data_IF_143874192175
#
_entry.id   IF_143874192175
#
_cell.length_a   1.000
_cell.length_b   1.000
_cell.length_c   1.000
_cell.angle_alpha   90.00
_cell.angle_beta   90.00
_cell.angle_gamma   90.00
#
_symmetry.space_group_name_H-M   'P 1'
#
loop_
_entity.id
_entity.type
_entity.pdbx_description
1 polymer ?
#
# COMPACT_ATOMS: atom_id res chain seq x y z
N UNK A 1 16.04 33.35 47.52
CA UNK A 1 15.67 33.44 46.03
C UNK A 1 16.11 34.06 45.33
N UNK A 2 16.58 34.70 44.69
CA UNK A 2 16.97 35.53 43.66
C UNK A 2 18.16 34.48 42.77
N UNK A 3 18.96 34.09 42.96
CA UNK A 3 19.52 33.20 42.25
C UNK A 3 19.51 31.70 41.10
N UNK A 4 17.47 31.53 42.57
CA UNK A 4 16.82 30.46 41.57
C UNK A 4 16.46 30.79 40.21
N UNK A 5 16.09 32.10 40.40
CA UNK A 5 15.73 32.89 38.89
C UNK A 5 16.74 32.92 38.02
N UNK A 6 17.84 32.86 38.03
CA UNK A 6 18.89 33.27 37.01
C UNK A 6 19.26 31.50 36.46
N UNK A 7 18.56 30.87 37.26
CA UNK A 7 18.60 29.38 36.83
C UNK A 7 17.56 29.00 35.93
N UNK A 8 16.23 29.48 36.28
CA UNK A 8 15.17 29.56 34.99
C UNK A 8 15.44 30.30 33.80
N UNK A 9 15.72 31.57 33.94
CA UNK A 9 15.84 32.45 32.95
C UNK A 9 17.07 31.46 31.95
N UNK A 10 17.99 31.26 32.52
CA UNK A 10 18.65 30.12 31.94
C UNK A 10 18.27 29.10 31.15
N UNK A 11 17.42 28.19 31.88
CA UNK A 11 16.49 27.19 31.45
C UNK A 11 15.39 27.91 30.20
N UNK A 12 14.77 28.32 30.12
CA UNK A 12 14.10 29.26 29.51
C UNK A 12 14.66 29.70 27.81
N UNK A 13 15.79 29.96 28.38
CA UNK A 13 16.68 30.64 27.11
C UNK A 13 17.43 29.30 26.24
N UNK A 14 17.56 28.27 26.71
CA UNK A 14 17.86 27.13 26.16
C UNK A 14 16.48 26.46 25.48
N UNK A 15 15.95 26.38 25.88
CA UNK A 15 14.53 25.99 25.64
C UNK A 15 14.23 26.92 24.23
N UNK A 16 14.10 27.96 24.34
CA UNK A 16 14.02 28.76 23.24
C UNK A 16 14.57 28.70 22.27
N UNK A 17 16.03 29.17 22.70
CA UNK A 17 17.26 28.35 21.76
C UNK A 17 17.43 27.29 20.65
N UNK A 18 17.21 26.17 21.76
CA UNK A 18 16.84 25.10 21.31
C UNK A 18 15.64 24.72 19.99
N UNK A 19 14.68 25.30 20.81
CA UNK A 19 13.25 25.47 19.86
C UNK A 19 13.38 25.70 18.40
N UNK A 20 14.05 26.82 18.74
CA UNK A 20 14.36 27.85 17.19
C UNK A 20 15.75 27.13 16.32
N UNK A 21 16.50 26.51 17.08
CA UNK A 21 17.39 25.75 16.04
C UNK A 21 16.90 24.64 15.05
N UNK A 22 16.28 23.47 16.02
CA UNK A 22 15.68 22.58 15.47
C UNK A 22 14.82 23.09 14.31
N UNK A 23 13.94 24.30 14.58
CA UNK A 23 12.76 24.68 13.84
C UNK A 23 13.35 24.92 12.26
N UNK A 24 14.67 25.86 12.54
CA UNK A 24 15.35 26.45 11.15
C UNK A 24 16.21 25.31 10.53
N UNK A 25 16.42 23.88 11.12
CA UNK A 25 17.19 22.99 10.52
C UNK A 25 15.97 21.91 10.06
N UNK A 26 14.54 21.86 10.11
CA UNK A 26 13.75 21.45 9.54
C UNK A 26 13.63 19.64 10.77
N UNK A 27 14.66 20.28 11.59
CA UNK A 27 14.16 18.82 12.31
C UNK A 27 13.54 18.70 13.58
N UNK A 28 12.75 19.38 13.48
CA UNK A 28 11.36 19.31 14.03
C UNK A 28 10.14 18.64 13.95
N UNK A 29 9.04 17.52 14.48
CA UNK A 29 8.69 16.65 14.24
C UNK A 29 7.68 17.24 13.09
N UNK A 30 7.35 18.14 13.06
CA UNK A 30 6.58 18.88 12.04
C UNK A 30 6.64 18.75 10.75
N UNK A 31 7.91 19.12 10.46
CA UNK A 31 8.77 19.25 9.22
C UNK A 31 9.05 18.05 8.71
N UNK A 32 9.56 16.83 9.09
CA UNK A 32 9.66 15.95 9.10
C UNK A 32 8.37 15.16 8.40
N UNK A 33 7.19 15.32 9.37
CA UNK A 33 6.28 14.67 9.31
C UNK A 33 5.58 15.48 7.88
N UNK A 34 6.01 16.71 7.40
CA UNK A 34 5.60 17.24 6.16
C UNK A 34 6.43 16.68 4.95
N UNK A 35 7.88 16.09 4.78
CA UNK A 35 8.44 15.40 4.11
C UNK A 35 8.10 13.88 3.76
N UNK A 36 7.98 13.14 5.02
CA UNK A 36 8.23 11.99 5.29
C UNK A 36 6.36 11.52 5.07
N UNK A 37 6.28 10.93 3.72
CA UNK A 37 4.70 10.56 3.74
C UNK A 37 4.71 8.74 4.14
N UNK A 38 3.85 8.47 4.96
CA UNK A 38 3.15 6.88 4.96
C UNK A 38 2.21 6.73 4.61
N UNK A 39 2.37 5.28 4.58
CA UNK A 39 0.87 4.38 4.14
C UNK A 39 0.84 2.66 4.45
N UNK A 40 0.42 2.51 4.30
CA UNK A 40 0.00 1.15 4.56
C UNK A 40 0.12 0.14 3.39
N UNK A 41 1.44 -0.81 3.23
CA UNK A 41 1.71 -1.73 2.60
C UNK A 41 0.80 -2.74 1.91
N UNK A 42 0.09 -2.90 1.16
CA UNK A 42 -0.95 -3.62 0.32
C UNK A 42 -0.63 -4.46 -0.48
N UNK A 43 -1.61 -5.61 -0.46
CA UNK A 43 -1.45 -6.33 -1.79
C UNK A 43 -2.50 -6.67 -2.42
N UNK A 44 -2.63 -6.47 -3.76
CA UNK A 44 -3.74 -6.29 -4.68
C UNK A 44 -4.98 -8.26 -4.29
N UNK A 45 -5.62 -7.80 -4.21
CA UNK A 45 -6.55 -9.39 -4.71
C UNK A 45 -7.08 -9.35 -5.33
N UNK A 46 -7.10 -10.00 -6.37
CA UNK A 46 -8.45 -10.47 -7.42
C UNK A 46 -9.00 -11.88 -7.79
N UNK A 47 -10.14 -11.28 -7.42
CA UNK A 47 -11.39 -12.38 -7.64
C UNK A 47 -11.58 -12.83 -8.83
N UNK A 48 -11.00 -14.64 -8.84
CA UNK A 48 -11.12 -14.73 -10.55
C UNK A 48 -12.70 -15.08 -10.41
N UNK A 49 -13.34 -14.82 -11.59
CA UNK A 49 -14.75 -14.47 -11.75
C UNK A 49 -15.00 -15.51 -12.80
N UNK A 50 -15.79 -16.76 -12.80
CA UNK A 50 -16.27 -17.56 -13.73
C UNK A 50 -16.82 -16.76 -14.81
N UNK A 51 -16.71 -16.68 -16.27
CA UNK A 51 -16.93 -15.66 -17.51
C UNK A 51 -17.47 -16.73 -18.14
N UNK A 52 -17.99 -18.00 -18.17
CA UNK A 52 -18.17 -19.19 -19.67
C UNK A 52 -19.39 -19.98 -19.20
N UNK A 53 -19.78 -20.62 -20.02
CA UNK A 53 -21.04 -21.46 -19.92
C UNK A 53 -21.57 -21.86 -18.94
N UNK A 54 -23.12 -22.28 -18.17
CA UNK A 54 -23.46 -22.93 -16.92
C UNK A 54 -22.85 -24.40 -16.73
N UNK A 55 -22.53 -24.56 -16.07
CA UNK A 55 -22.32 -26.28 -15.68
C UNK A 55 -21.80 -26.43 -14.26
N UNK A 56 -21.20 -27.68 -14.18
CA UNK A 56 -20.53 -28.42 -12.48
C UNK A 56 -19.54 -28.17 -12.47
N UNK A 57 -19.06 -27.88 -11.05
CA UNK A 57 -17.62 -27.79 -10.97
C UNK A 57 -17.53 -29.53 -10.87
N UNK A 58 -16.44 -29.87 -11.58
CA UNK A 58 -15.43 -31.44 -11.36
C UNK A 58 -14.95 -31.38 -10.66
N UNK A 59 -13.26 -30.67 -10.65
CA UNK A 59 -12.63 -30.50 -10.37
C UNK A 59 -11.83 -29.07 -9.54
N UNK A 60 -11.31 -29.16 -8.71
CA UNK A 60 -10.65 -28.25 -7.75
C UNK A 60 -8.96 -28.65 -7.45
N UNK A 61 -7.81 -27.88 -8.71
CA UNK A 61 -6.43 -28.06 -8.84
C UNK A 61 -6.24 -27.42 -7.75
N UNK A 62 -6.60 -26.19 -7.35
CA UNK A 62 -5.51 -25.51 -6.48
C UNK A 62 -6.05 -25.84 -5.06
N UNK A 63 -5.19 -25.14 -3.78
CA UNK A 63 -5.65 -25.56 -2.72
C UNK A 63 -5.75 -23.54 -2.10
N UNK A 64 -6.39 -23.54 -0.69
CA UNK A 64 -6.34 -22.52 0.11
C UNK A 64 -4.11 -22.36 0.28
N UNK A 65 -3.61 -21.24 0.48
CA UNK A 65 -2.36 -21.50 0.52
C UNK A 65 -1.77 -21.48 -0.30
N UNK A 66 -1.85 -21.88 -1.75
CA UNK A 66 -1.44 -22.45 -2.71
C UNK A 66 -0.37 -21.49 -3.66
N UNK A 67 0.70 -21.40 -4.36
CA UNK A 67 1.13 -20.51 -5.17
C UNK A 67 1.06 -20.74 -6.37
N UNK A 68 0.49 -19.94 -7.15
CA UNK A 68 -0.10 -19.87 -8.60
C UNK A 68 0.54 -18.98 -9.57
N UNK A 69 0.98 -19.60 -10.98
CA UNK A 69 1.19 -18.66 -12.08
C UNK A 69 0.09 -18.05 -12.72
N UNK A 70 0.63 -17.02 -13.67
CA UNK A 70 -0.55 -16.81 -14.08
C UNK A 70 -0.62 -17.90 -15.36
N UNK A 71 -2.08 -18.51 -16.02
CA UNK A 71 -2.27 -19.43 -17.04
C UNK A 71 -2.12 -20.52 -16.04
N UNK A 72 -2.05 -20.87 -14.64
CA UNK A 72 -2.27 -22.32 -13.82
C UNK A 72 -3.94 -22.84 -13.78
N UNK A 73 -4.28 -23.66 -14.02
CA UNK A 73 -5.33 -24.42 -13.73
C UNK A 73 -5.38 -24.55 -12.50
N UNK A 74 -6.97 -23.53 -11.97
CA UNK A 74 -7.44 -23.63 -10.97
C UNK A 74 -8.60 -24.58 -10.71
N UNK A 75 -9.71 -24.53 -11.83
CA UNK A 75 -10.56 -25.18 -11.85
C UNK A 75 -11.06 -26.17 -13.01
N UNK A 76 -11.45 -27.30 -13.12
CA UNK A 76 -12.21 -27.82 -14.19
C UNK A 76 -13.82 -27.74 -14.12
N UNK A 77 -14.36 -27.34 -14.87
CA UNK A 77 -15.86 -27.38 -14.85
C UNK A 77 -16.93 -28.13 -16.42
N UNK A 78 -17.64 -29.04 -15.67
CA UNK A 78 -18.06 -29.97 -16.97
C UNK A 78 -19.37 -29.26 -16.77
N UNK A 79 -19.36 -28.80 -18.06
CA UNK A 79 -20.77 -27.94 -19.02
C UNK A 79 -22.16 -28.89 -18.92
N UNK A 80 -23.13 -28.29 -19.23
CA UNK A 80 -24.45 -29.19 -19.36
C UNK A 80 -24.24 -29.74 -20.93
N UNK A 81 -23.87 -29.17 -21.44
CA UNK A 81 -23.28 -29.81 -23.00
C UNK A 81 -22.76 -31.19 -23.22
N UNK A 82 -21.67 -31.51 -22.34
CA UNK A 82 -21.09 -32.66 -22.14
C UNK A 82 -19.72 -31.95 -22.15
N UNK A 83 -18.86 -31.00 -22.72
CA UNK A 83 -17.92 -30.29 -22.86
C UNK A 83 -17.27 -29.81 -21.42
N UNK A 84 -16.25 -30.08 -21.37
CA UNK A 84 -14.82 -29.25 -20.03
C UNK A 84 -14.41 -28.00 -20.25
N UNK A 85 -14.55 -27.09 -19.44
CA UNK A 85 -13.93 -26.06 -19.51
C UNK A 85 -13.00 -25.78 -18.14
N UNK A 86 -12.03 -24.74 -18.38
CA UNK A 86 -10.85 -24.95 -17.76
C UNK A 86 -10.91 -23.19 -17.10
N UNK A 87 -10.73 -23.42 -15.64
CA UNK A 87 -10.85 -22.05 -15.18
C UNK A 87 -9.36 -21.66 -14.85
N UNK A 88 -8.43 -20.54 -15.14
CA UNK A 88 -7.00 -20.62 -14.90
C UNK A 88 -6.87 -19.28 -14.46
N UNK A 89 -5.75 -19.29 -13.45
CA UNK A 89 -5.42 -18.20 -13.14
C UNK A 89 -5.02 -16.83 -13.90
N UNK A 90 -5.25 -15.58 -13.59
CA UNK A 90 -5.42 -14.39 -14.19
C UNK A 90 -3.91 -13.87 -13.85
N UNK A 91 -3.28 -13.90 -12.98
CA UNK A 91 -1.75 -13.28 -12.33
C UNK A 91 -1.31 -14.10 -11.23
N UNK A 92 -0.21 -13.96 -11.43
CA UNK A 92 0.81 -14.95 -10.19
C UNK A 92 0.37 -14.24 -8.87
N UNK A 93 0.42 -15.26 -8.05
CA UNK A 93 -0.31 -15.19 -6.48
C UNK A 93 -0.41 -16.24 -5.59
N UNK A 94 -0.93 -16.10 -4.75
CA UNK A 94 -1.31 -17.41 -3.70
C UNK A 94 -2.84 -17.12 -3.44
N UNK A 95 -2.91 -18.20 -3.62
CA UNK A 95 -4.94 -18.75 -3.36
C UNK A 95 -5.08 -18.29 -2.17
N UNK A 96 -6.21 -17.52 -1.48
CA UNK A 96 -6.06 -16.73 0.12
C UNK A 96 -7.65 -17.76 -0.22
N UNK A 97 -8.33 -18.03 -0.91
CA UNK A 97 -9.76 -18.24 -0.87
C UNK A 97 -10.33 -19.27 -2.09
N UNK A 98 -10.88 -20.07 -1.97
CA UNK A 98 -11.96 -20.94 -3.14
C UNK A 98 -13.49 -20.91 -2.46
N UNK A 99 -14.03 -20.30 -3.44
CA UNK A 99 -15.63 -20.03 -3.36
C UNK A 99 -16.38 -21.13 -3.10
N UNK A 100 -15.61 -22.54 -4.11
CA UNK A 100 -16.91 -23.32 -4.77
C UNK A 100 -15.92 -25.02 -4.37
N UNK A 101 -16.98 -26.10 -4.38
CA UNK A 101 -16.61 -26.93 -4.34
C UNK A 101 -16.73 -27.78 -5.67
N UNK A 102 -16.54 -29.12 -5.80
CA UNK A 102 -16.42 -30.28 -6.36
C UNK A 102 -18.05 -30.61 -6.36
N UNK A 103 -18.95 -30.80 -7.55
CA UNK A 103 -20.37 -30.63 -7.57
C UNK A 103 -20.91 -29.59 -7.15
N UNK A 104 -20.25 -28.19 -7.41
CA UNK A 104 -21.55 -27.34 -7.31
C UNK A 104 -21.70 -26.87 -8.38
N UNK A 105 -23.33 -26.50 -8.63
CA UNK A 105 -23.23 -25.48 -10.01
C UNK A 105 -23.17 -24.17 -9.89
N UNK A 106 -22.73 -23.90 -11.22
CA UNK A 106 -21.88 -22.18 -11.87
C UNK A 106 -22.41 -21.80 -12.70
N UNK A 107 -22.55 -20.37 -12.40
CA UNK A 107 -23.06 -19.48 -14.07
C UNK A 107 -22.10 -18.72 -14.03
N UNK A 108 -21.91 -17.86 -15.03
CA UNK A 108 -21.06 -16.68 -15.47
C UNK A 108 -21.51 -15.60 -14.39
N UNK A 109 -20.43 -15.42 -13.99
CA UNK A 109 -20.42 -13.91 -12.86
C UNK A 109 -20.29 -14.49 -11.12
N UNK A 110 -20.53 -16.05 -10.93
CA UNK A 110 -19.85 -16.56 -9.84
C UNK A 110 -18.59 -16.49 -9.37
N UNK A 111 -18.11 -15.81 -8.59
CA UNK A 111 -16.50 -15.66 -7.72
C UNK A 111 -16.21 -17.56 -7.48
N UNK A 112 -15.20 -17.89 -7.97
CA UNK A 112 -14.51 -18.91 -7.97
C UNK A 112 -13.65 -19.01 -6.91
N UNK A 113 -12.76 -18.36 -6.87
CA UNK A 113 -11.42 -17.69 -6.05
C UNK A 113 -11.39 -16.49 -5.69
N UNK A 114 -10.31 -15.91 -4.62
CA UNK A 114 -9.54 -15.26 -4.57
C UNK A 114 -7.83 -15.40 -4.50
N UNK A 115 -7.17 -14.35 -5.84
CA UNK A 115 -5.88 -15.18 -5.67
C UNK A 115 -5.15 -13.81 -5.59
N UNK A 116 -4.82 -13.70 -3.95
CA UNK A 116 -3.88 -12.26 -3.42
C UNK A 116 -2.37 -12.46 -4.55
N UNK A 117 -2.35 -10.89 -4.90
CA UNK A 117 -0.88 -11.21 -5.60
C UNK A 117 0.19 -10.69 -4.81
N UNK A 118 1.26 -11.21 -5.48
CA UNK A 118 2.46 -11.53 -5.21
C UNK A 118 3.22 -10.01 -5.05
N UNK A 119 2.65 -8.83 -5.65
CA UNK A 119 3.33 -7.52 -5.86
C UNK A 119 2.63 -6.49 -5.16
N UNK A 120 3.57 -6.09 -3.92
CA UNK A 120 2.68 -5.07 -2.77
C UNK A 120 2.85 -3.29 -3.53
N UNK A 121 1.94 -2.90 -2.94
CA UNK A 121 1.72 -1.28 -3.02
C UNK A 121 1.65 -0.32 -1.90
N UNK A 122 2.33 0.65 -1.80
CA UNK A 122 1.36 1.73 -0.80
C UNK A 122 0.58 2.85 -1.64
N UNK A 123 -0.21 2.81 -0.67
CA UNK A 123 -0.95 4.70 -1.53
C UNK A 123 -0.26 5.59 -0.82
N UNK A 124 0.20 6.54 -1.03
CA UNK A 124 0.68 7.84 -0.07
C UNK A 124 -0.39 8.92 -0.33
N UNK A 125 -0.30 9.78 0.91
CA UNK A 125 -1.40 11.16 0.44
C UNK A 125 -0.05 12.48 0.24
N UNK A 126 0.15 12.84 -0.98
CA UNK A 126 0.40 13.80 -0.92
C UNK A 126 0.40 15.22 -1.06
N UNK A 127 0.97 16.27 -0.87
CA UNK A 127 0.03 17.36 -0.63
C UNK A 127 0.47 18.51 -2.06
N UNK A 128 -0.64 19.04 -2.90
CA UNK A 128 -0.56 19.80 -4.07
C UNK A 128 1.04 20.85 -4.34
N UNK A 129 1.46 20.73 -3.15
CA UNK A 129 2.39 21.87 -3.30
C UNK A 129 3.79 20.85 -3.29
N UNK A 130 3.81 19.24 -3.14
CA UNK A 130 4.71 18.35 -3.54
C UNK A 130 4.82 17.35 -4.39
N UNK A 131 3.70 17.55 -5.23
CA UNK A 131 3.33 16.69 -6.50
C UNK A 131 4.18 16.61 -7.04
N UNK A 132 4.61 17.98 -7.45
CA UNK A 132 5.46 17.83 -8.65
C UNK A 132 7.14 17.13 -8.59
N UNK A 133 7.37 16.82 -7.50
CA UNK A 133 8.50 16.14 -6.95
C UNK A 133 8.32 14.51 -7.78
N UNK A 134 7.08 14.47 -8.07
CA UNK A 134 7.01 12.91 -8.08
C UNK A 134 6.29 12.72 -9.64
N UNK A 135 7.30 11.52 -10.38
CA UNK A 135 6.72 11.55 -11.84
C UNK A 135 6.44 10.07 -12.10
N UNK A 136 5.54 9.70 -12.87
CA UNK A 136 4.85 8.60 -13.18
C UNK A 136 6.76 7.74 -13.64
N UNK A 137 6.58 6.25 -13.22
CA UNK A 137 7.66 5.91 -13.13
C UNK A 137 8.97 5.68 -12.57
N UNK A 138 8.89 7.09 -11.69
CA UNK A 138 9.70 7.38 -11.24
C UNK A 138 10.17 6.37 -9.81
N UNK A 139 11.51 5.55 -9.96
CA UNK A 139 12.29 5.29 -8.88
C UNK A 139 12.37 6.02 -7.26
N UNK A 140 11.74 4.57 -6.60
CA UNK A 140 11.66 5.73 -4.97
C UNK A 140 12.19 4.57 -4.15
N UNK A 141 12.70 5.27 -3.20
CA UNK A 141 12.64 4.11 -1.91
C UNK A 141 12.13 4.21 -0.66
N UNK A 142 11.58 3.18 -0.19
CA UNK A 142 10.38 2.74 0.68
C UNK A 142 10.92 2.24 1.73
N UNK A 143 10.96 2.83 2.92
CA UNK A 143 11.47 2.19 3.85
C UNK A 143 10.53 1.60 5.28
N UNK A 144 10.66 0.98 5.61
CA UNK A 144 9.99 -0.04 6.81
C UNK A 144 10.53 -0.35 8.37
N UNK A 145 10.31 1.47 9.25
CA UNK A 145 11.21 1.58 10.57
C UNK A 145 10.70 0.97 11.21
N UNK A 146 9.67 0.24 11.41
CA UNK A 146 8.98 -0.49 12.47
C UNK A 146 9.43 -1.73 12.76
N UNK A 147 10.38 -2.57 11.53
CA UNK A 147 10.98 -3.75 11.95
C UNK A 147 11.92 -3.87 12.77
N UNK A 148 12.46 -4.77 13.09
CA UNK A 148 13.74 -5.41 13.86
C UNK A 148 15.10 -4.54 13.32
N UNK A 149 14.95 -4.80 12.19
CA UNK A 149 15.84 -3.98 11.17
C UNK A 149 15.21 -3.00 10.72
N UNK A 150 15.41 -1.66 10.39
CA UNK A 150 15.19 -1.20 9.25
C UNK A 150 15.57 -1.54 7.97
N UNK A 151 14.66 -2.27 7.01
CA UNK A 151 14.72 -2.59 6.06
C UNK A 151 14.19 -0.83 4.57
N UNK A 152 15.19 -1.22 3.67
CA UNK A 152 15.20 -0.08 2.80
C UNK A 152 14.64 -0.49 1.00
N UNK A 153 13.49 -1.43 0.53
CA UNK A 153 13.19 -1.75 -0.68
C UNK A 153 12.58 -0.74 -1.58
N UNK A 154 13.43 -1.19 -2.99
CA UNK A 154 12.97 0.08 -3.88
C UNK A 154 11.61 -0.12 -4.10
N UNK A 155 10.81 1.21 -5.00
CA UNK A 155 9.69 1.25 -5.08
C UNK A 155 9.61 1.66 -6.57
N UNK A 156 8.58 1.77 -7.64
CA UNK A 156 8.41 2.75 -8.36
C UNK A 156 6.76 3.42 -8.42
N UNK A 157 6.91 4.59 -8.99
CA UNK A 157 5.76 5.52 -8.71
C UNK A 157 4.74 5.14 -10.06
N UNK A 158 3.65 4.01 -9.65
CA UNK A 158 2.58 3.34 -10.89
C UNK A 158 1.62 4.30 -11.23
N UNK A 159 1.10 5.27 -10.06
CA UNK A 159 0.20 6.28 -10.68
C UNK A 159 0.39 7.43 -9.42
N UNK A 160 -0.37 8.43 -10.35
CA UNK A 160 -0.35 9.83 -9.22
C UNK A 160 -2.23 10.39 -10.20
N UNK A 161 -3.17 10.58 -8.88
CA UNK A 161 -4.19 10.61 -8.62
C UNK A 161 -4.25 12.15 -9.55
N UNK A 162 -5.38 12.18 -10.50
CA UNK A 162 -5.32 13.07 -11.26
C UNK A 162 -6.40 14.32 -10.90
N UNK A 163 -6.88 13.66 -9.93
CA UNK A 163 -7.95 14.64 -8.93
C UNK A 163 -7.10 14.50 -7.38
N UNK A 164 -7.71 15.36 -6.96
CA UNK A 164 -7.40 15.40 -5.01
C UNK A 164 -8.32 14.64 -4.09
N UNK A 165 -7.88 14.00 -3.46
CA UNK A 165 -8.95 13.06 -2.77
C UNK A 165 -9.63 14.02 -1.52
N UNK A 166 -10.26 14.19 -1.25
CA UNK A 166 -11.51 15.00 -0.37
C UNK A 166 -11.84 14.45 0.37
N UNK A 167 -11.90 13.17 0.59
CA UNK A 167 -12.95 12.48 1.56
C UNK A 167 -11.70 11.65 2.57
N UNK A 168 -11.32 10.82 2.52
CA UNK A 168 -10.35 10.30 3.74
C UNK A 168 -10.01 10.92 4.63
N UNK A 169 -9.33 12.03 4.84
CA UNK A 169 -8.56 12.31 5.68
C UNK A 169 -8.70 13.45 6.68
N UNK A 170 -10.39 14.29 6.33
CA UNK A 170 -10.79 14.94 7.50
C UNK A 170 -10.82 14.63 8.99
N UNK A 171 -10.27 13.69 9.38
CA UNK A 171 -10.19 12.58 10.89
C UNK A 171 -8.84 12.99 11.74
N UNK A 172 -8.15 13.37 11.06
CA UNK A 172 -6.65 13.49 11.53
C UNK A 172 -6.29 14.99 11.16
N UNK A 173 -6.84 16.25 11.33
CA UNK A 173 -6.33 17.21 11.58
C UNK A 173 -5.30 17.88 12.71
N UNK A 174 -4.07 17.54 12.61
CA UNK A 174 -3.39 18.61 13.40
C UNK A 174 -4.08 19.77 13.09
N UNK A 175 -4.79 20.57 13.88
CA UNK A 175 -4.86 21.91 13.89
C UNK A 175 -4.18 22.98 13.87
N UNK A 176 -3.92 23.52 12.41
CA UNK A 176 -3.19 24.51 11.82
C UNK A 176 -2.69 24.61 10.37
N UNK A 177 -2.42 23.64 9.93
CA UNK A 177 -2.17 23.25 8.54
C UNK A 177 -3.40 23.90 7.16
N UNK A 178 -3.18 24.47 6.54
CA UNK A 178 -3.85 25.07 5.37
C UNK A 178 -4.41 23.95 4.54
N UNK A 179 -6.02 24.47 4.22
CA UNK A 179 -6.66 23.77 3.42
C UNK A 179 -6.14 22.91 2.03
N UNK A 180 -4.81 22.22 2.17
CA UNK A 180 -4.32 21.93 1.28
C UNK A 180 -4.49 20.59 0.70
N UNK A 181 -5.10 20.75 -1.05
CA UNK A 181 -5.34 19.21 -1.86
C UNK A 181 -4.42 18.43 -1.60
N UNK A 182 -4.86 17.17 -1.25
CA UNK A 182 -4.19 16.20 -1.19
C UNK A 182 -4.40 14.78 -2.56
N UNK A 183 -3.56 14.11 -2.92
CA UNK A 183 -2.90 13.80 -4.07
C UNK A 183 -2.35 12.00 -4.25
N UNK A 184 -3.60 11.54 -4.34
CA UNK A 184 -3.09 9.79 -3.67
C UNK A 184 -2.14 9.49 -4.87
N UNK A 185 -0.80 8.79 -4.29
CA UNK A 185 0.40 8.35 -5.29
C UNK A 185 0.46 6.97 -5.03
N UNK A 186 0.33 6.11 -6.00
CA UNK A 186 0.03 4.18 -5.77
C UNK A 186 1.90 3.98 -5.86
N UNK A 187 2.59 3.86 -5.37
CA UNK A 187 3.82 3.30 -5.57
C UNK A 187 4.05 1.60 -5.06
N UNK A 188 4.23 1.09 -6.35
CA UNK A 188 4.53 -0.33 -6.61
C UNK A 188 5.80 -0.60 -5.83
N UNK A 189 5.98 -1.51 -5.03
CA UNK A 189 6.78 -1.81 -3.88
C UNK A 189 7.76 -3.50 -4.23
N UNK A 190 8.56 -3.58 -4.29
CA UNK A 190 9.78 -4.87 -4.52
C UNK A 190 8.88 -5.50 -3.27
N UNK A 191 8.75 -7.07 -3.96
CA UNK A 191 8.80 -7.68 -2.81
C UNK A 191 10.07 -8.04 -2.08
N UNK A 192 10.11 -8.40 -0.36
CA UNK A 192 11.11 -8.90 0.13
C UNK A 192 10.44 -10.35 0.86
N UNK A 193 11.03 -11.21 1.53
CA UNK A 193 11.04 -11.99 2.60
C UNK A 193 10.22 -11.69 3.97
N UNK A 194 10.66 -10.65 4.56
CA UNK A 194 9.74 -9.97 5.19
C UNK A 194 9.03 -9.18 5.89
N UNK A 195 8.63 -8.81 4.71
CA UNK A 195 7.45 -7.31 4.15
C UNK A 195 6.46 -8.95 4.19
N UNK A 196 4.94 -7.69 4.98
CA UNK A 196 3.86 -8.02 5.08
C UNK A 196 3.05 -6.90 4.47
N UNK A 197 1.97 -7.85 4.24
CA UNK A 197 0.55 -6.63 4.16
C UNK A 197 -0.14 -6.21 5.28
N UNK A 198 -0.27 -4.84 5.52
CA UNK A 198 -0.33 -4.60 6.68
C UNK A 198 0.70 -3.46 7.30
N UNK A 199 2.23 -3.81 7.00
CA UNK A 199 2.89 -3.10 7.57
C UNK A 199 3.22 -1.61 7.28
N UNK A 200 3.63 -0.76 7.45
CA UNK A 200 3.25 1.05 7.33
C UNK A 200 4.81 0.69 6.59
N UNK A 201 4.96 1.49 5.26
CA UNK A 201 5.76 1.92 4.40
C UNK A 201 6.43 3.65 4.47
N UNK A 202 6.97 4.17 4.56
CA UNK A 202 7.63 5.15 4.42
C UNK A 202 8.45 5.62 3.31
N UNK A 203 8.22 7.06 2.47
CA UNK A 203 8.77 7.98 1.84
C UNK A 203 9.41 9.09 1.84
N UNK A 204 10.15 9.00 1.94
CA UNK A 204 10.99 10.80 2.23
C UNK A 204 11.03 11.43 0.62
N UNK A 205 9.97 12.34 0.64
CA UNK A 205 10.10 12.89 -0.56
C UNK A 205 11.23 14.33 -0.67
N UNK A 206 12.25 14.26 -0.25
CA UNK A 206 13.40 15.00 -0.02
C UNK A 206 15.07 14.40 -0.63
N UNK A 207 14.59 13.24 -0.33
CA UNK A 207 15.49 12.13 -1.00
C UNK A 207 15.30 11.91 -3.05
N UNK A 208 13.97 12.10 -2.87
CA UNK A 208 13.84 11.82 -4.71
C UNK A 208 14.27 13.30 -5.16
N UNK A 209 15.27 13.07 -5.88
CA UNK A 209 15.90 14.20 -6.66
C UNK A 209 15.41 14.56 -7.77
N UNK A 210 15.34 16.16 -8.41
CA UNK A 210 15.03 16.47 -9.06
C UNK A 210 15.37 15.87 -10.66
#
# INVERSE_FOLDING_TARGET
>A
MKQKWIVYIGIALVLIAGGSLLAAKGMDAVSQAEHRKQGVLDADSLTVIYDKKPGTIDQVNAGIGDSVQKGDLLFKVKLEQGSEEEVLSTEDGQVTRIAVKPGDQITPGNPVAVVQQTRYRTDLFVQEGQIHKLKLNQSVKVRFPYLDQPIEVDGVVASIAAAPQFASLRMTREKGQADVSMFAVRISVASHADLLPGMTAEVDLNEIAD
#
